data_IF_155634309729
#
_entry.id   IF_155634309729
#
_cell.length_a   1.000
_cell.length_b   1.000
_cell.length_c   1.000
_cell.angle_alpha   90.00
_cell.angle_beta   90.00
_cell.angle_gamma   90.00
#
_symmetry.space_group_name_H-M   'P 1'
#
loop_
_entity.id
_entity.type
_entity.pdbx_description
1 polymer ?
#
# COMPACT_ATOMS: atom_id res chain seq x y z
N UNK A 1 -12.61 -6.08 -20.35
CA UNK A 1 -13.09 -6.86 -18.98
C UNK A 1 -11.57 -6.79 -18.50
N UNK A 2 -10.74 -7.84 -18.62
CA UNK A 2 -8.99 -8.57 -18.66
C UNK A 2 -8.35 -6.50 -18.73
N UNK A 3 -8.43 -6.15 -19.83
CA UNK A 3 -7.45 -5.32 -20.18
C UNK A 3 -7.73 -3.95 -19.32
N UNK A 4 -8.87 -3.53 -18.95
CA UNK A 4 -9.14 -2.35 -17.89
C UNK A 4 -8.58 -2.97 -16.62
N UNK A 5 -9.14 -3.81 -15.97
CA UNK A 5 -8.63 -4.69 -15.03
C UNK A 5 -6.75 -4.15 -14.54
N UNK A 6 -6.26 -4.40 -15.65
CA UNK A 6 -4.85 -4.18 -15.30
C UNK A 6 -4.09 -3.08 -15.54
N UNK A 7 -4.81 -2.13 -16.75
CA UNK A 7 -4.93 -0.77 -16.75
C UNK A 7 -5.35 0.28 -15.67
N UNK A 8 -6.39 -0.28 -14.69
CA UNK A 8 -6.31 0.42 -13.34
C UNK A 8 -5.82 -0.31 -12.37
N UNK A 9 -5.11 -1.08 -12.32
CA UNK A 9 -4.04 -1.83 -11.88
C UNK A 9 -2.68 -0.71 -11.68
N UNK A 10 -2.24 -0.71 -12.96
CA UNK A 10 -1.03 -0.39 -13.52
C UNK A 10 -1.15 1.52 -13.33
N UNK A 11 -2.53 2.04 -13.32
CA UNK A 11 -2.71 3.50 -13.36
C UNK A 11 -2.65 3.75 -11.43
N UNK A 12 -3.57 2.45 -10.61
CA UNK A 12 -2.93 3.07 -9.17
C UNK A 12 -1.45 2.66 -8.89
N UNK A 13 -0.61 1.41 -8.95
CA UNK A 13 0.62 1.58 -8.92
C UNK A 13 1.56 2.86 -9.30
N UNK A 14 1.47 3.33 -10.37
CA UNK A 14 1.93 4.34 -11.34
C UNK A 14 1.95 5.67 -9.79
N UNK A 15 0.59 5.99 -9.45
CA UNK A 15 -0.14 6.96 -8.28
C UNK A 15 0.69 6.97 -7.09
N UNK A 16 0.78 5.28 -6.71
CA UNK A 16 1.07 4.95 -5.37
C UNK A 16 2.67 5.06 -5.64
N UNK A 17 3.58 5.13 -6.69
CA UNK A 17 4.71 5.73 -6.53
C UNK A 17 4.91 6.77 -6.26
N UNK A 18 4.66 7.69 -6.78
CA UNK A 18 4.87 9.16 -6.51
C UNK A 18 4.17 9.37 -5.26
N UNK A 19 3.17 9.18 -4.82
CA UNK A 19 2.99 8.77 -3.50
C UNK A 19 4.11 8.54 -2.08
N UNK A 20 4.81 7.08 -2.90
CA UNK A 20 5.75 6.69 -1.83
C UNK A 20 7.23 7.40 -1.25
N UNK A 21 7.70 8.78 -2.65
CA UNK A 21 8.50 9.53 -2.35
C UNK A 21 7.87 10.60 -1.74
N UNK A 22 6.63 10.79 -1.87
CA UNK A 22 6.03 11.58 -0.94
C UNK A 22 6.17 11.25 0.74
N UNK A 23 6.04 10.13 0.89
CA UNK A 23 6.28 9.58 2.21
C UNK A 23 6.99 9.94 2.61
N UNK A 24 8.18 9.49 2.25
CA UNK A 24 9.87 9.44 2.51
C UNK A 24 9.77 11.18 3.22
N UNK A 25 9.74 12.10 2.10
CA UNK A 25 9.75 13.69 2.33
C UNK A 25 9.37 13.79 3.16
N UNK A 26 8.11 13.25 3.88
CA UNK A 26 7.14 13.35 5.00
C UNK A 26 7.87 13.16 5.87
N UNK A 27 8.58 11.81 5.86
CA UNK A 27 8.63 11.61 7.43
C UNK A 27 10.24 11.75 7.79
N UNK A 28 11.07 12.32 6.63
CA UNK A 28 12.34 12.54 6.98
C UNK A 28 12.54 13.52 8.61
N UNK A 29 10.91 14.47 8.73
CA UNK A 29 11.36 15.59 9.53
C UNK A 29 9.80 15.67 10.52
N UNK A 30 9.21 14.94 9.50
CA UNK A 30 7.70 14.62 10.33
C UNK A 30 7.18 13.29 11.41
N UNK A 31 6.33 13.19 11.69
CA UNK A 31 5.67 12.52 12.70
C UNK A 31 5.03 11.46 11.97
N UNK A 32 5.48 10.01 11.72
CA UNK A 32 4.30 8.65 10.53
C UNK A 32 3.21 8.82 10.98
N UNK A 33 2.75 8.73 13.00
CA UNK A 33 1.36 8.65 12.76
C UNK A 33 0.53 10.15 12.39
N UNK A 34 1.39 11.00 12.24
CA UNK A 34 0.40 12.07 12.24
C UNK A 34 0.59 12.28 10.60
N UNK A 35 1.03 12.02 9.73
CA UNK A 35 1.83 11.68 8.29
C UNK A 35 0.59 10.88 7.78
N UNK A 36 0.49 9.44 8.49
CA UNK A 36 -0.71 8.64 8.41
C UNK A 36 -2.19 9.05 8.11
N UNK A 37 -2.74 9.70 9.57
CA UNK A 37 -3.62 10.37 10.05
C UNK A 37 -3.94 11.51 8.72
N UNK A 38 -3.20 12.32 8.80
CA UNK A 38 -3.83 13.45 7.53
C UNK A 38 -3.49 12.64 5.88
N UNK A 39 -2.50 11.48 5.65
CA UNK A 39 -3.24 11.01 4.63
C UNK A 39 -4.33 10.22 4.59
N UNK A 40 -4.90 9.53 5.49
CA UNK A 40 -6.28 8.81 5.64
C UNK A 40 -7.00 9.95 5.35
N UNK A 41 -7.21 11.16 6.16
CA UNK A 41 -8.12 11.94 6.06
C UNK A 41 -8.28 12.59 4.68
N UNK A 42 -7.70 13.07 4.49
CA UNK A 42 -7.57 13.94 2.69
C UNK A 42 -7.92 13.05 1.67
N UNK A 43 -7.15 11.08 2.18
CA UNK A 43 -7.79 10.20 0.95
C UNK A 43 -9.32 9.63 1.27
N UNK A 44 -9.83 10.10 2.77
CA UNK A 44 -11.44 9.81 2.96
C UNK A 44 -12.03 11.40 1.81
N UNK A 45 -11.45 12.49 2.33
CA UNK A 45 -12.28 13.28 1.78
C UNK A 45 -12.18 13.18 -0.16
N UNK A 46 -11.25 12.67 -0.94
CA UNK A 46 -11.13 12.43 -2.29
C UNK A 46 -12.03 11.26 -2.47
N UNK A 47 -12.11 10.46 -1.63
CA UNK A 47 -13.13 9.23 -1.85
C UNK A 47 -14.46 9.63 -1.72
N UNK A 48 -14.61 10.71 -1.11
CA UNK A 48 -16.00 11.16 -0.59
C UNK A 48 -16.55 11.88 -1.75
N UNK A 49 -15.51 12.44 -2.36
CA UNK A 49 -15.85 13.59 -3.61
C UNK A 49 -15.84 12.89 -4.37
N UNK A 50 -15.63 11.86 -5.19
CA UNK A 50 -15.46 10.69 -6.16
C UNK A 50 -16.84 10.01 -6.13
N UNK A 51 -17.54 9.59 -4.86
CA UNK A 51 -18.70 8.90 -4.76
C UNK A 51 -19.96 10.07 -4.98
N UNK A 52 -19.73 11.03 -4.70
CA UNK A 52 -20.36 12.25 -4.69
C UNK A 52 -20.64 12.94 -6.25
N UNK A 53 -19.57 13.16 -6.93
CA UNK A 53 -19.79 12.84 -8.45
C UNK A 53 -19.99 11.89 -9.21
N UNK A 54 -20.10 10.76 -8.94
CA UNK A 54 -20.31 9.43 -9.53
C UNK A 54 -22.19 8.91 -8.81
N UNK A 55 -22.44 9.80 -7.97
CA UNK A 55 -23.89 9.21 -7.71
C UNK A 55 -24.00 8.12 -6.97
N UNK A 56 -22.57 7.66 -6.50
CA UNK A 56 -22.89 6.13 -5.62
C UNK A 56 -22.88 6.40 -3.84
N UNK A 57 -23.44 7.56 -3.25
CA UNK A 57 -23.30 7.97 -2.04
C UNK A 57 -24.96 6.95 -1.96
N UNK A 58 -25.94 7.50 -2.53
CA UNK A 58 -27.18 6.61 -2.80
C UNK A 58 -27.11 5.16 -2.33
N UNK A 59 -26.16 4.68 -2.67
CA UNK A 59 -26.12 3.29 -2.56
C UNK A 59 -25.24 2.79 -1.28
N UNK A 60 -25.19 3.65 -0.32
CA UNK A 60 -24.61 3.70 1.27
C UNK A 60 -25.84 2.78 2.29
N UNK A 61 -26.92 2.96 1.95
CA UNK A 61 -28.18 2.74 2.85
C UNK A 61 -28.30 1.24 2.15
N UNK A 62 -27.78 0.51 0.78
CA UNK A 62 -27.94 -0.77 0.54
C UNK A 62 -27.21 -1.89 0.56
N UNK A 63 -25.95 -1.04 1.68
CA UNK A 63 -25.08 -2.01 1.74
C UNK A 63 -25.28 -3.17 2.84
N UNK A 64 -24.89 -4.15 2.28
CA UNK A 64 -24.83 -5.53 3.32
C UNK A 64 -23.99 -5.41 4.61
N UNK A 65 -24.36 -5.69 5.73
CA UNK A 65 -23.81 -5.88 6.88
C UNK A 65 -22.41 -6.36 7.21
N UNK A 66 -22.29 -7.59 6.15
CA UNK A 66 -21.47 -8.38 6.42
C UNK A 66 -21.09 -7.37 5.19
N UNK A 67 -20.68 -7.21 3.96
CA UNK A 67 -19.91 -6.08 3.06
C UNK A 67 -19.05 -4.86 4.30
N UNK A 68 -20.01 -4.36 4.76
CA UNK A 68 -19.89 -3.65 5.81
C UNK A 68 -18.51 -3.56 6.50
N UNK A 69 -18.55 -4.54 7.11
CA UNK A 69 -17.73 -5.93 8.03
C UNK A 69 -16.05 -5.79 7.68
N UNK A 70 -16.53 -6.93 6.60
CA UNK A 70 -15.00 -6.97 5.68
C UNK A 70 -14.40 -5.69 5.00
N UNK A 71 -15.14 -4.66 4.66
CA UNK A 71 -14.54 -3.03 4.12
C UNK A 71 -13.76 -2.57 5.40
N UNK A 72 -14.57 -2.39 6.21
CA UNK A 72 -14.24 -2.17 7.61
C UNK A 72 -12.81 -2.26 8.35
N UNK A 73 -12.91 -3.89 8.67
CA UNK A 73 -11.61 -4.71 8.48
C UNK A 73 -10.25 -4.48 7.64
N UNK A 74 -10.89 -4.62 6.45
CA UNK A 74 -9.75 -3.91 5.35
C UNK A 74 -9.18 -2.50 5.71
N UNK A 75 -9.93 -1.72 5.91
CA UNK A 75 -9.74 -0.30 6.25
C UNK A 75 -8.67 -0.27 7.68
N UNK A 76 -9.39 -0.70 9.15
CA UNK A 76 -8.54 -1.13 9.76
C UNK A 76 -7.10 -1.80 10.09
N UNK A 77 -7.03 -2.64 9.25
CA UNK A 77 -6.12 -3.65 8.98
C UNK A 77 -5.09 -2.71 8.03
N UNK A 78 -5.45 -2.21 7.17
CA UNK A 78 -4.47 -1.69 6.12
C UNK A 78 -4.42 -0.32 6.19
N UNK A 79 -5.27 0.57 6.14
CA UNK A 79 -4.84 2.30 6.52
C UNK A 79 -4.44 2.28 7.84
N UNK A 80 -4.93 1.82 8.44
CA UNK A 80 -4.61 2.58 10.07
C UNK A 80 -3.38 1.17 10.55
N UNK A 81 -3.08 0.08 10.76
CA UNK A 81 -2.13 -0.59 11.14
C UNK A 81 -1.15 -0.51 9.84
N UNK A 82 -1.38 -1.24 9.04
CA UNK A 82 -0.23 -1.13 7.76
C UNK A 82 0.05 -0.09 7.51
N UNK A 83 -0.58 0.76 7.54
CA UNK A 83 0.23 2.14 6.78
C UNK A 83 1.18 2.87 7.71
N UNK A 84 0.44 2.74 8.96
CA UNK A 84 1.58 3.25 10.38
C UNK A 84 2.44 2.65 10.29
N UNK A 85 2.58 1.40 10.11
CA UNK A 85 4.17 0.83 10.00
C UNK A 85 4.83 0.69 9.12
N UNK A 86 4.17 1.25 7.54
CA UNK A 86 4.71 1.08 6.50
C UNK A 86 5.71 2.60 6.49
N UNK A 87 5.04 3.71 6.95
CA UNK A 87 5.72 5.18 7.15
C UNK A 87 6.47 5.18 8.01
N UNK A 88 6.04 4.31 9.29
CA UNK A 88 7.41 3.99 10.22
C UNK A 88 8.52 3.18 9.56
N UNK A 89 8.37 2.37 8.64
CA UNK A 89 9.39 1.81 8.65
C UNK A 89 10.50 3.11 6.93
N UNK A 90 9.47 3.68 6.47
CA UNK A 90 10.39 4.51 5.30
C UNK A 90 11.21 5.33 6.17
N UNK A 91 10.81 5.78 7.18
CA UNK A 91 11.09 6.66 8.03
C UNK A 91 12.95 6.05 8.99
N UNK A 92 13.05 5.14 8.92
CA UNK A 92 13.92 4.16 9.70
C UNK A 92 14.71 3.87 8.22
N UNK A 93 14.61 3.01 7.17
CA UNK A 93 15.43 2.25 6.23
C UNK A 93 15.33 2.51 5.18
N UNK A 94 14.80 4.01 4.56
CA UNK A 94 14.24 4.67 3.32
C UNK A 94 12.88 4.17 2.75
N UNK A 95 12.76 4.91 1.25
CA UNK A 95 11.02 3.87 0.50
C UNK A 95 12.12 2.71 -0.49
N UNK A 96 13.42 3.01 -0.33
CA UNK A 96 13.62 2.16 -1.81
C UNK A 96 13.97 0.86 -1.88
N UNK A 97 14.17 0.91 0.01
CA UNK A 97 14.16 -0.72 0.81
C UNK A 97 13.13 -1.30 0.96
N UNK A 98 12.11 -0.23 1.88
CA UNK A 98 11.11 -0.45 2.76
C UNK A 98 9.67 -0.94 1.47
N UNK A 99 9.99 -0.58 0.20
CA UNK A 99 8.82 -0.80 -1.14
C UNK A 99 9.08 -2.20 -1.57
N UNK A 100 10.31 -2.46 -1.60
CA UNK A 100 10.60 -3.63 -2.40
C UNK A 100 10.26 -4.98 -0.86
N UNK A 101 10.55 -4.98 0.23
CA UNK A 101 10.02 -6.08 1.53
C UNK A 101 8.65 -5.19 1.41
N UNK A 102 7.70 -4.65 1.70
CA UNK A 102 6.31 -4.66 1.55
C UNK A 102 5.88 -5.28 0.22
N UNK A 103 6.59 -5.11 -0.82
CA UNK A 103 5.96 -5.92 -2.29
C UNK A 103 6.19 -7.68 -1.73
N UNK A 104 6.97 -8.24 -0.77
CA UNK A 104 6.51 -9.60 -0.37
C UNK A 104 5.41 -9.86 -0.11
N UNK A 105 4.30 -8.97 -0.04
CA UNK A 105 2.91 -8.89 0.75
C UNK A 105 1.88 -10.02 -0.69
N UNK A 106 2.53 -10.14 -1.92
CA UNK A 106 2.46 -11.00 -2.71
C UNK A 106 2.40 -13.05 -2.68
N UNK A 107 3.48 -12.96 -1.88
CA UNK A 107 3.38 -14.41 -1.08
C UNK A 107 1.94 -14.45 -0.87
N UNK A 108 2.07 -13.99 0.05
CA UNK A 108 0.68 -14.02 1.18
C UNK A 108 -0.37 -13.80 0.48
N UNK A 109 -0.35 -12.84 -0.25
CA UNK A 109 -1.83 -12.60 -1.01
C UNK A 109 -2.31 -14.11 -1.99
N UNK A 110 -1.32 -14.49 -2.65
CA UNK A 110 -1.83 -15.79 -3.32
C UNK A 110 -2.00 -17.18 -2.21
N UNK A 111 -1.80 -17.73 -1.54
CA UNK A 111 -1.50 -18.44 -0.47
C UNK A 111 -3.32 -17.90 -0.14
N UNK A 112 -3.32 -16.71 0.21
CA UNK A 112 -4.43 -16.40 0.96
C UNK A 112 -5.76 -16.48 -0.19
N UNK A 113 -5.52 -16.07 -1.36
CA UNK A 113 -6.15 -15.76 -2.37
C UNK A 113 -6.73 -17.48 -3.18
N UNK A 114 -5.57 -18.24 -2.99
CA UNK A 114 -5.93 -19.73 -3.03
C UNK A 114 -6.96 -20.46 -1.79
N UNK A 115 -6.88 -20.25 -0.40
CA UNK A 115 -7.45 -20.73 0.53
C UNK A 115 -8.53 -20.08 0.88
N UNK A 116 -8.75 -18.76 0.57
CA UNK A 116 -10.16 -18.37 1.23
C UNK A 116 -11.08 -17.78 0.09
N UNK A 117 -10.54 -18.00 -0.94
CA UNK A 117 -10.99 -17.44 -2.27
C UNK A 117 -11.76 -18.57 -3.62
N UNK A 118 -10.84 -19.53 -2.66
CA UNK A 118 -10.94 -20.45 -4.02
C UNK A 118 -10.49 -20.52 -5.43
N UNK A 119 -9.55 -19.39 -5.94
CA UNK A 119 -8.65 -19.23 -7.03
C UNK A 119 -7.70 -20.38 -7.12
N UNK A 120 -7.71 -20.70 -8.72
CA UNK A 120 -6.95 -21.92 -8.84
C UNK A 120 -4.73 -20.94 -9.26
N UNK A 121 -3.90 -21.61 -9.27
CA UNK A 121 -2.97 -21.11 -9.72
C UNK A 121 -2.61 -21.75 -11.09
N UNK A 122 -1.95 -21.02 -11.72
CA UNK A 122 -1.30 -21.58 -12.93
C UNK A 122 0.03 -21.90 -12.96
N UNK A 123 0.67 -22.21 -13.82
CA UNK A 123 2.29 -22.50 -13.21
C UNK A 123 3.19 -21.72 -13.64
N UNK A 124 2.83 -20.94 -14.55
CA UNK A 124 3.25 -19.64 -14.64
C UNK A 124 3.66 -18.45 -13.50
N UNK A 125 2.05 -18.77 -12.87
CA UNK A 125 1.72 -17.80 -11.68
C UNK A 125 2.71 -18.34 -10.42
N UNK A 126 2.74 -19.58 -10.57
CA UNK A 126 4.01 -20.11 -9.28
C UNK A 126 5.60 -20.00 -9.49
N UNK A 127 5.98 -20.18 -10.63
CA UNK A 127 7.12 -19.31 -11.02
C UNK A 127 7.32 -17.85 -10.80
N UNK A 128 6.16 -16.81 -11.19
CA UNK A 128 6.42 -15.69 -11.11
C UNK A 128 6.30 -15.06 -9.77
N UNK A 129 5.78 -15.73 -8.57
CA UNK A 129 5.39 -15.50 -7.26
C UNK A 129 6.49 -15.99 -6.27
N UNK A 130 7.22 -17.00 -7.24
CA UNK A 130 8.57 -17.46 -6.56
C UNK A 130 10.05 -16.56 -6.57
N UNK A 131 9.92 -16.07 -8.07
CA UNK A 131 10.65 -14.90 -8.48
C UNK A 131 10.83 -13.69 -7.43
N UNK A 132 9.08 -13.33 -7.00
CA UNK A 132 9.06 -12.19 -5.93
C UNK A 132 9.43 -12.57 -4.54
N UNK A 133 9.23 -13.52 -4.51
CA UNK A 133 9.76 -14.37 -3.50
C UNK A 133 11.45 -14.17 -3.06
N UNK A 134 12.18 -14.46 -4.06
CA UNK A 134 13.25 -14.40 -4.50
C UNK A 134 14.18 -12.82 -4.23
N UNK A 135 13.30 -11.95 -4.36
CA UNK A 135 13.15 -10.53 -4.78
C UNK A 135 13.08 -10.07 -3.36
N UNK A 136 11.96 -9.98 -2.72
CA UNK A 136 11.84 -9.92 -1.56
C UNK A 136 13.04 -10.36 -0.63
N UNK A 137 13.71 -11.50 -0.70
CA UNK A 137 14.52 -12.67 0.26
C UNK A 137 15.91 -11.62 0.36
N UNK A 138 16.51 -11.24 -1.10
CA UNK A 138 17.58 -10.90 -1.24
C UNK A 138 17.57 -9.69 -0.77
N UNK A 139 16.52 -8.73 -0.57
CA UNK A 139 16.75 -7.48 -0.38
C UNK A 139 16.41 -7.26 1.11
N UNK A 140 15.55 -8.42 1.49
CA UNK A 140 15.63 -8.45 3.74
C UNK A 140 17.08 -8.94 4.00
N UNK A 141 18.04 -10.20 3.42
CA UNK A 141 18.60 -10.46 3.94
C UNK A 141 19.90 -9.35 3.91
N UNK A 142 20.19 -8.66 2.68
CA UNK A 142 21.27 -7.36 2.17
C UNK A 142 20.83 -6.28 3.23
N UNK A 143 19.36 -5.83 3.51
CA UNK A 143 19.12 -4.97 4.25
C UNK A 143 19.69 -5.22 5.50
N UNK A 144 19.01 -6.07 6.36
CA UNK A 144 19.70 -6.71 7.81
C UNK A 144 21.13 -7.01 8.00
N UNK A 145 21.91 -7.44 6.95
CA UNK A 145 23.36 -7.50 6.92
C UNK A 145 24.47 -6.13 7.09
N UNK A 146 23.53 -5.16 6.26
CA UNK A 146 23.96 -3.76 6.44
C UNK A 146 23.55 -3.65 8.13
N UNK A 147 22.59 -3.35 8.43
CA UNK A 147 21.79 -2.87 9.86
C UNK A 147 22.91 -3.80 10.88
N UNK A 148 23.03 -4.95 10.65
CA UNK A 148 24.34 -5.39 11.50
C UNK A 148 25.69 -5.09 11.93
N UNK A 149 26.37 -4.84 10.45
CA UNK A 149 27.60 -4.09 10.00
C UNK A 149 27.59 -2.79 10.61
N UNK A 150 26.55 -2.39 10.75
CA UNK A 150 26.89 -0.58 10.90
C UNK A 150 26.36 -0.49 12.45
N UNK A 151 25.86 -1.48 13.40
CA UNK A 151 25.58 -1.71 15.03
C UNK A 151 23.84 -0.55 14.71
N UNK A 152 23.50 -0.58 13.40
CA UNK A 152 22.09 -0.25 13.48
C UNK A 152 20.67 -0.64 13.91
N UNK A 153 20.40 -0.48 15.50
CA UNK A 153 19.83 -1.56 15.89
C UNK A 153 17.99 -0.76 15.07
N UNK A 154 17.84 0.32 15.38
CA UNK A 154 16.73 0.73 14.39
C UNK A 154 16.37 0.47 12.88
N UNK A 155 17.93 0.29 12.44
CA UNK A 155 17.37 0.08 11.15
C UNK A 155 16.92 -1.61 11.05
N UNK A 156 17.59 -2.33 11.77
CA UNK A 156 16.56 -3.74 12.17
C UNK A 156 14.90 -3.96 11.91
N UNK A 157 15.36 -3.05 12.96
CA UNK A 157 13.66 -2.60 13.31
C UNK A 157 12.68 -2.17 11.95
N UNK A 158 12.61 -1.30 11.13
CA UNK A 158 12.70 -0.55 10.31
C UNK A 158 12.33 -1.74 9.17
N UNK A 159 12.95 -2.80 8.66
CA UNK A 159 12.90 -3.78 8.37
C UNK A 159 12.12 -4.64 8.72
N UNK A 160 12.09 -5.45 10.02
CA UNK A 160 10.93 -5.67 10.80
C UNK A 160 9.61 -5.16 10.43
N UNK A 161 9.48 -4.21 10.66
CA UNK A 161 8.20 -3.26 10.39
C UNK A 161 7.33 -3.30 8.82
N UNK A 162 8.68 -3.58 7.86
CA UNK A 162 8.04 -3.43 7.09
C UNK A 162 7.84 -5.03 6.04
N UNK A 163 8.12 -5.91 6.86
CA UNK A 163 7.51 -7.35 6.87
C UNK A 163 6.13 -7.69 7.50
N UNK A 164 6.34 -6.49 8.47
CA UNK A 164 4.65 -7.16 9.20
C UNK A 164 4.13 -6.28 8.11
N UNK A 165 4.40 -5.02 7.66
CA UNK A 165 3.02 -4.27 7.29
C UNK A 165 2.89 -5.15 5.66
N UNK A 166 3.76 -6.09 5.42
CA UNK A 166 3.20 -6.72 4.31
C UNK A 166 2.23 -7.65 4.50
N UNK A 167 2.15 -8.26 5.86
CA UNK A 167 1.48 -9.53 6.00
C UNK A 167 -0.19 -8.77 6.02
N UNK A 168 -0.11 -7.05 6.14
CA UNK A 168 -1.56 -6.33 6.60
C UNK A 168 -2.25 -6.08 5.11
N UNK A 169 -0.95 -5.57 4.64
CA UNK A 169 -1.27 -5.69 3.32
C UNK A 169 -1.77 -6.84 2.23
N UNK A 170 -1.33 -7.68 2.42
CA UNK A 170 -1.85 -9.16 2.07
C UNK A 170 -3.23 -9.64 1.96
N UNK A 171 -3.48 -9.53 3.80
CA UNK A 171 -5.08 -9.30 4.53
C UNK A 171 -6.21 -8.42 3.02
N UNK A 172 -6.02 -7.51 3.15
CA UNK A 172 -6.79 -6.16 2.72
C UNK A 172 -7.51 -6.54 1.67
N UNK A 173 -6.30 -6.81 0.20
CA UNK A 173 -7.52 -7.34 -0.79
C UNK A 173 -8.41 -8.29 -0.95
N UNK A 174 -8.37 -9.84 -0.03
CA UNK A 174 -9.22 -10.67 0.25
C UNK A 174 -10.47 -10.21 0.99
N UNK A 175 -10.15 -9.23 1.95
CA UNK A 175 -11.15 -8.50 2.47
C UNK A 175 -12.38 -7.81 1.25
N UNK A 176 -11.56 -6.82 0.74
CA UNK A 176 -11.78 -6.13 -0.08
C UNK A 176 -12.65 -6.45 -1.31
N UNK A 177 -12.54 -8.16 -1.66
CA UNK A 177 -12.88 -8.67 -2.59
C UNK A 177 -14.08 -9.62 -1.94
N UNK A 178 -14.31 -9.85 -0.93
CA UNK A 178 -15.32 -10.30 0.41
C UNK A 178 -16.26 -8.76 0.45
N UNK A 179 -15.53 -7.96 0.46
CA UNK A 179 -16.44 -6.88 0.78
C UNK A 179 -17.27 -6.25 -0.36
N UNK A 180 -17.17 -6.73 -1.98
CA UNK A 180 -17.79 -6.34 -2.90
C UNK A 180 -18.26 -7.43 -3.59
N UNK A 181 -18.17 -8.29 -3.06
CA UNK A 181 -19.27 -9.43 -4.11
C UNK A 181 -20.80 -9.40 -3.50
N UNK A 182 -20.93 -8.97 -2.71
CA UNK A 182 -22.52 -8.44 -2.99
C UNK A 182 -23.31 -7.05 -3.56
N UNK A 183 -22.69 -7.02 -4.89
CA UNK A 183 -22.97 -6.03 -5.54
C UNK A 183 -22.33 -4.82 -5.21
N UNK A 184 -21.71 -4.39 -4.13
CA UNK A 184 -21.22 -2.73 -3.45
C UNK A 184 -20.64 -2.36 -4.64
N UNK A 185 -20.35 -1.19 -4.97
CA UNK A 185 -19.94 -0.16 -5.96
C UNK A 185 -18.62 -0.12 -5.56
N UNK A 186 -17.15 -0.35 -6.10
CA UNK A 186 -15.82 -0.49 -5.85
C UNK A 186 -15.11 1.12 -4.79
N UNK A 187 -16.04 1.51 -5.48
CA UNK A 187 -15.50 3.45 -5.11
C UNK A 187 -15.88 3.68 -3.72
N UNK A 188 -17.61 3.20 -3.74
CA UNK A 188 -18.04 3.26 -2.52
C UNK A 188 -17.48 1.91 -1.32
N UNK A 189 -16.92 0.79 -1.89
CA UNK A 189 -16.64 0.17 -0.81
C UNK A 189 -15.38 0.87 -0.59
N UNK A 190 -14.15 1.74 -1.16
CA UNK A 190 -12.88 2.20 -1.25
C UNK A 190 -13.41 3.42 0.21
N UNK A 191 -14.25 3.96 0.01
CA UNK A 191 -14.91 5.17 0.82
C UNK A 191 -15.19 4.73 2.17
N UNK A 192 -15.77 3.35 2.54
CA UNK A 192 -16.74 2.86 3.56
C UNK A 192 -14.96 2.23 4.09
N UNK A 193 -14.06 1.86 3.71
CA UNK A 193 -12.87 0.87 3.88
C UNK A 193 -11.91 3.07 4.69
N UNK A 194 -11.83 3.19 4.36
CA UNK A 194 -10.94 4.78 4.60
C UNK A 194 -12.02 5.37 5.77
N UNK A 195 -13.36 5.23 5.32
CA UNK A 195 -14.12 6.24 6.87
C UNK A 195 -14.02 5.10 8.15
N UNK A 196 -13.55 3.98 8.50
CA UNK A 196 -13.19 3.13 9.32
C UNK A 196 -11.64 3.42 9.38
N UNK A 197 -10.54 3.58 8.67
CA UNK A 197 -9.46 4.02 8.89
C UNK A 197 -9.45 5.18 9.80
N UNK A 198 -10.19 6.28 9.10
CA UNK A 198 -10.62 7.89 9.63
C UNK A 198 -10.87 7.58 10.79
N UNK A 199 -12.01 6.68 10.88
CA UNK A 199 -12.65 6.62 13.03
C UNK A 199 -11.50 6.28 13.84
N UNK A 200 -10.55 5.01 13.39
CA UNK A 200 -9.58 4.52 14.15
C UNK A 200 -8.51 5.65 14.38
N UNK A 201 -8.26 6.49 13.16
CA UNK A 201 -7.16 7.82 12.98
C UNK A 201 -7.38 8.89 13.75
N UNK A 202 -9.23 9.09 14.41
CA UNK A 202 -9.57 10.38 15.47
C UNK A 202 -9.09 10.74 16.17
N UNK A 203 -8.56 9.57 16.88
CA UNK A 203 -8.11 9.19 18.58
C UNK A 203 -6.46 10.31 18.52
N UNK A 204 -5.72 10.61 17.23
CA UNK A 204 -4.82 11.39 16.76
C UNK A 204 -5.08 12.72 17.64
N UNK A 205 -6.63 13.16 16.75
CA UNK A 205 -6.89 14.67 17.18
C UNK A 205 -6.86 14.70 18.53
N UNK A 206 -7.35 13.85 19.21
CA UNK A 206 -7.44 14.24 20.95
C UNK A 206 -5.98 14.68 22.12
N UNK A 207 -4.90 14.38 21.02
CA UNK A 207 -3.53 14.10 21.25
C UNK A 207 -3.04 15.68 21.15
N UNK A 208 -2.86 16.65 22.61
CA UNK A 208 -2.77 18.30 22.08
C UNK A 208 -1.52 18.47 21.53
N UNK A 209 -0.44 17.09 21.89
CA UNK A 209 0.75 17.03 21.11
C UNK A 209 1.07 17.04 19.34
N UNK A 210 0.19 15.67 19.35
CA UNK A 210 -0.05 15.67 17.83
C UNK A 210 -0.74 16.89 17.19
N UNK A 211 -1.88 17.14 17.48
CA UNK A 211 -2.66 18.17 17.17
C UNK A 211 -1.88 19.68 16.78
N UNK A 212 -1.16 19.99 17.58
CA UNK A 212 -0.35 21.45 17.80
C UNK A 212 0.77 20.81 16.38
N UNK A 213 1.24 19.29 16.27
CA UNK A 213 2.07 19.05 15.39
C UNK A 213 2.10 19.20 14.04
N UNK A 214 0.39 19.05 13.88
CA UNK A 214 -0.06 19.06 12.42
C UNK A 214 -0.30 20.77 11.95
N UNK A 215 -1.03 21.24 13.37
CA UNK A 215 -0.69 22.98 13.40
C UNK A 215 0.46 23.87 12.61
N UNK A 216 1.40 23.20 13.15
CA UNK A 216 3.10 23.77 13.76
C UNK A 216 3.98 23.58 12.52
N UNK A 217 3.90 22.41 11.58
CA UNK A 217 4.67 21.84 10.72
C UNK A 217 4.21 21.90 9.39
N UNK A 218 3.67 23.32 8.92
CA UNK A 218 3.13 22.98 7.26
C UNK A 218 3.73 22.32 6.06
N UNK A 219 4.97 22.34 6.78
CA UNK A 219 5.97 21.70 5.42
C UNK A 219 5.45 20.00 5.11
N UNK A 220 5.21 19.66 6.05
CA UNK A 220 4.94 17.67 6.49
C UNK A 220 4.07 17.49 6.24
N UNK A 221 2.55 18.67 6.72
CA UNK A 221 1.34 18.75 6.29
C UNK A 221 1.00 18.87 5.04
N UNK A 222 1.71 19.77 4.39
CA UNK A 222 1.56 20.02 2.34
C UNK A 222 1.93 18.56 2.25
N UNK A 223 3.05 18.14 2.69
CA UNK A 223 3.90 16.91 1.68
C UNK A 223 2.65 15.58 2.24
N UNK A 224 2.08 15.47 3.17
CA UNK A 224 1.06 14.55 3.49
C UNK A 224 -0.19 14.60 3.33
N UNK A 225 -0.78 16.11 3.04
CA UNK A 225 -2.32 16.23 2.19
C UNK A 225 -1.73 15.89 0.98
N UNK A 226 -0.78 16.24 0.06
CA UNK A 226 -0.71 15.79 -1.69
C UNK A 226 -0.45 14.61 -1.59
N UNK A 227 0.27 13.51 -0.79
CA UNK A 227 0.29 12.34 -0.50
C UNK A 227 -0.97 11.68 -0.41
N UNK A 228 -1.45 11.83 0.41
CA UNK A 228 -3.01 11.61 0.94
C UNK A 228 -4.26 12.00 -0.46
N UNK A 229 -4.58 12.83 -0.90
CA UNK A 229 -4.80 13.19 -2.45
C UNK A 229 -4.69 12.34 -3.75
N UNK A 230 -3.11 12.05 -3.49
CA UNK A 230 -2.77 10.73 -4.80
C UNK A 230 -2.86 9.46 -4.16
N UNK A 231 -2.89 8.60 -3.19
CA UNK A 231 -3.36 7.58 -2.62
C UNK A 231 -4.77 7.59 -2.42
N UNK A 232 -5.39 9.00 -2.48
CA UNK A 232 -7.01 8.60 -2.66
C UNK A 232 -7.79 8.39 -3.74
N UNK A 233 -6.92 8.87 -5.00
CA UNK A 233 -7.30 8.84 -6.64
C UNK A 233 -6.63 7.17 -6.28
N UNK A 234 -5.40 6.83 -6.47
CA UNK A 234 -5.12 5.47 -6.57
C UNK A 234 -5.52 4.38 -5.95
N UNK A 235 -6.27 4.77 -4.66
CA UNK A 235 -7.59 3.79 -4.21
C UNK A 235 -8.78 3.81 -4.97
N UNK A 236 -9.04 4.59 -5.90
CA UNK A 236 -10.51 4.11 -6.50
C UNK A 236 -9.89 3.45 -7.73
N UNK A 237 -8.89 3.34 -8.90
CA UNK A 237 -8.53 2.46 -9.63
C UNK A 237 -8.16 1.09 -8.80
N UNK A 238 -7.66 1.32 -7.47
CA UNK A 238 -7.13 0.03 -7.06
C UNK A 238 -8.48 -1.02 -7.00
N UNK A 239 -9.62 -0.03 -6.36
CA UNK A 239 -10.55 -1.06 -5.82
C UNK A 239 -11.54 -1.44 -7.07
N UNK A 240 -11.61 -0.50 -8.07
CA UNK A 240 -12.12 -1.10 -9.42
C UNK A 240 -11.62 -2.20 -9.83
N UNK A 241 -9.94 -2.09 -10.02
CA UNK A 241 -9.17 -3.11 -10.21
C UNK A 241 -9.56 -4.88 -9.90
N UNK A 242 -9.76 -4.31 -8.16
CA UNK A 242 -10.08 -5.70 -7.58
C UNK A 242 -11.67 -6.20 -7.88
N UNK A 243 -12.57 -5.23 -8.17
CA UNK A 243 -13.79 -5.51 -8.87
C UNK A 243 -14.28 -6.17 -9.40
N UNK A 244 -13.30 -5.56 -10.77
CA UNK A 244 -13.01 -6.16 -12.35
C UNK A 244 -12.50 -7.59 -12.45
N UNK A 245 -11.25 -7.86 -11.37
CA UNK A 245 -10.62 -9.12 -11.80
C UNK A 245 -10.25 -9.92 -10.92
N UNK A 246 -9.47 -11.05 -10.59
CA UNK A 246 -9.38 -11.98 -9.37
C UNK A 246 -8.07 -11.08 -8.78
N UNK A 247 -8.05 -11.47 -7.33
CA UNK A 247 -6.95 -10.78 -6.55
C UNK A 247 -5.42 -11.58 -7.42
N UNK A 248 -5.86 -12.60 -6.92
CA UNK A 248 -4.01 -13.30 -7.19
C UNK A 248 -3.47 -12.44 -8.58
N UNK A 249 -4.46 -11.80 -9.96
CA UNK A 249 -3.76 -11.23 -11.22
C UNK A 249 -3.64 -9.79 -10.76
N UNK A 250 -4.63 -9.07 -9.96
CA UNK A 250 -4.80 -7.30 -9.36
C UNK A 250 -3.34 -7.24 -9.11
N UNK A 251 -3.30 -7.80 -7.72
CA UNK A 251 -2.35 -7.53 -5.99
C UNK A 251 -1.21 -7.92 -7.25
N UNK A 252 0.03 -8.19 -8.03
CA UNK A 252 0.81 -8.56 -8.33
C UNK A 252 0.90 -7.26 -9.18
N UNK A 253 0.10 -7.18 -9.86
CA UNK A 253 0.33 -5.87 -10.94
C UNK A 253 0.45 -4.39 -10.48
N UNK A 254 -0.39 -4.64 -9.21
CA UNK A 254 -0.46 -3.57 -8.77
C UNK A 254 0.69 -3.06 -8.14
N UNK A 255 0.94 -4.26 -7.53
CA UNK A 255 2.35 -4.30 -6.03
C UNK A 255 3.51 -4.25 -6.92
N UNK A 256 3.94 -4.57 -7.73
CA UNK A 256 5.27 -4.57 -8.71
C UNK A 256 5.67 -3.35 -9.70
N UNK A 257 4.55 -2.34 -10.07
CA UNK A 257 4.91 -1.13 -10.69
C UNK A 257 5.71 -0.65 -9.72
N UNK A 258 4.84 -0.30 -9.01
CA UNK A 258 5.23 0.39 -7.58
C UNK A 258 6.90 0.67 -7.01
N UNK A 259 7.30 -0.47 -6.60
CA UNK A 259 8.97 -0.75 -6.72
C UNK A 259 9.79 -0.54 -7.43
N UNK A 260 9.73 -0.54 -8.77
CA UNK A 260 10.27 -0.09 -9.92
C UNK A 260 10.68 1.26 -9.90
N UNK A 261 9.76 1.88 -9.89
CA UNK A 261 8.98 3.14 -10.05
C UNK A 261 9.61 4.03 -9.15
N UNK A 262 9.47 3.26 -7.49
CA UNK A 262 9.84 4.45 -6.32
C UNK A 262 11.32 3.94 -6.32
N UNK A 263 11.55 2.83 -6.89
CA UNK A 263 13.72 3.16 -6.82
C UNK A 263 14.10 3.54 -7.63
N UNK A 264 13.78 3.61 -8.89
CA UNK A 264 14.13 5.01 -9.73
C UNK A 264 13.91 5.98 -9.72
N UNK A 265 12.75 6.28 -8.81
CA UNK A 265 12.72 8.11 -8.83
C UNK A 265 13.55 7.94 -7.45
N UNK A 266 13.70 7.25 -6.71
CA UNK A 266 14.21 7.56 -5.57
C UNK A 266 16.31 7.42 -5.64
N UNK A 267 16.34 6.86 -6.57
CA UNK A 267 17.54 6.55 -7.22
C UNK A 267 18.20 8.31 -7.97
N UNK A 268 17.18 8.76 -8.41
CA UNK A 268 17.35 10.06 -9.56
C UNK A 268 17.18 11.51 -8.55
N UNK A 269 16.09 11.38 -7.94
CA UNK A 269 15.44 12.21 -6.93
C UNK A 269 15.76 12.56 -5.14
N UNK A 270 16.37 10.99 -4.63
CA UNK A 270 16.59 11.06 -3.50
C UNK A 270 18.02 10.84 -3.21
N UNK A 271 18.92 10.79 -4.38
CA UNK A 271 19.98 10.21 -3.98
C UNK A 271 21.31 10.82 -2.99
N UNK A 272 21.18 11.89 -2.52
CA UNK A 272 21.16 12.61 -1.42
C UNK A 272 20.86 12.21 0.06
N UNK A 273 20.25 11.19 -0.11
CA UNK A 273 19.52 10.47 1.12
C UNK A 273 19.21 9.28 1.26
N UNK A 274 19.11 8.87 0.28
CA UNK A 274 19.21 7.17 0.00
C UNK A 274 20.30 6.95 -0.90
N UNK A 275 20.93 5.68 -0.59
CA UNK A 275 21.82 4.61 -1.08
C UNK A 275 20.81 3.36 -1.63
N UNK A 276 20.95 3.35 -3.05
CA UNK A 276 20.48 2.34 -3.72
C UNK A 276 21.81 1.62 -4.29
N UNK A 277 21.94 0.14 -3.66
CA UNK A 277 22.66 -0.80 -3.78
C UNK A 277 22.45 -2.03 -4.85
N UNK A 278 23.09 -2.54 -5.25
CA UNK A 278 22.81 -3.24 -6.45
C UNK A 278 22.00 -4.46 -6.04
N UNK A 279 21.33 -4.76 -4.72
CA UNK A 279 20.90 -5.60 -4.42
C UNK A 279 19.12 -5.34 -3.87
N UNK A 280 19.48 -4.08 -4.46
CA UNK A 280 17.89 -3.23 -4.05
C UNK A 280 17.53 -3.43 -5.70
N UNK A 281 18.09 -3.39 -6.93
CA UNK A 281 18.18 -3.23 -7.95
C UNK A 281 17.93 -4.88 -8.61
N UNK A 282 18.49 -5.61 -8.20
CA UNK A 282 18.42 -7.23 -8.44
C UNK A 282 16.87 -7.40 -7.97
N UNK A 283 16.29 -7.40 -6.53
CA UNK A 283 15.14 -7.55 -6.13
C UNK A 283 13.64 -7.08 -6.88
N UNK A 284 14.48 -5.68 -6.96
CA UNK A 284 13.48 -4.79 -8.25
C UNK A 284 13.06 -5.39 -9.20
N UNK A 285 13.96 -6.34 -10.20
CA UNK A 285 14.08 -7.01 -11.10
C UNK A 285 13.61 -8.37 -11.10
N UNK A 286 13.47 -8.77 -10.18
CA UNK A 286 13.27 -10.02 -9.98
C UNK A 286 11.62 -9.78 -9.83
N UNK A 287 10.60 -8.75 -8.97
CA UNK A 287 9.53 -8.86 -8.43
C UNK A 287 9.11 -8.52 -9.75
N UNK A 288 9.51 -7.55 -10.83
CA UNK A 288 8.98 -7.36 -11.71
C UNK A 288 8.94 -8.39 -12.82
N UNK A 289 10.07 -8.71 -12.99
CA UNK A 289 10.01 -10.04 -13.96
C UNK A 289 9.35 -10.95 -13.60
N UNK A 290 8.85 -11.28 -12.30
CA UNK A 290 7.99 -12.64 -11.30
C UNK A 290 6.53 -11.86 -11.66
N UNK A 291 6.02 -10.51 -12.10
CA UNK A 291 4.93 -10.17 -12.32
C UNK A 291 4.49 -10.51 -13.50
N UNK A 292 5.41 -10.18 -14.40
CA UNK A 292 5.06 -10.25 -15.90
C UNK A 292 4.27 -11.76 -15.96
N UNK A 293 5.41 -13.21 -15.27
CA UNK A 293 4.72 -14.08 -15.19
C UNK A 293 3.63 -14.56 -14.49
N UNK A 294 2.81 -13.85 -13.98
CA UNK A 294 1.82 -14.05 -13.09
C UNK A 294 0.91 -13.25 -13.89
N UNK A 295 1.09 -12.60 -14.86
CA UNK A 295 0.00 -11.82 -15.85
C UNK A 295 -0.53 -12.50 -17.22
N UNK A 296 0.65 -13.49 -17.47
CA UNK A 296 0.62 -14.08 -18.80
C UNK A 296 -0.18 -15.19 -18.36
#
# INVERSE_FOLDING_TARGET
>A
MANETIIFAVAAGVIFSFSGILVRLGVIKGDPAVGTAVSVFIGTIVLFLANLFTGQLTAITSLSFTSILYLAAAGLINFYFGRLLYFTSVKMIGVARAQPLLSGNIVYVVILGVVFLGESLRTTEVIGVTLMMLGTIIVSISSLAEAKRNGQISFSKGVGLALVASVFRAVAPILIALGLTSGTSPILGALVAYLFAAAGWSSILLSKKKLLAILTDHRSFKIFALQGTLVGLAQIFRFLSIGLGTVIVVTPVFTSVSPVLIVLMAHVLLQKIEHVNLNVWVSVFLVFGGTILTTM
#
